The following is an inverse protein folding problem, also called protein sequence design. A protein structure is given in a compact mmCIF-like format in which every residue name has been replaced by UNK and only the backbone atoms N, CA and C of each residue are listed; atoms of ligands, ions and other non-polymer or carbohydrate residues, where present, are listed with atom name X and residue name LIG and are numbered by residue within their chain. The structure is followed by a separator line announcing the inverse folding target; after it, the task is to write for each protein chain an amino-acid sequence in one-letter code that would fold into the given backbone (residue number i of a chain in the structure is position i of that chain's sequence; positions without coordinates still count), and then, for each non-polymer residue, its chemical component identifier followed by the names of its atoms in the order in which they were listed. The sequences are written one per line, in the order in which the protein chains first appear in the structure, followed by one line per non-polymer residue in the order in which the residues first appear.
data_IF_612782886168
#
_entry.id   IF_612782886168
#
_cell.length_a   1.000
_cell.length_b   1.000
_cell.length_c   1.000
_cell.angle_alpha   90.00
_cell.angle_beta   90.00
_cell.angle_gamma   90.00
#
_symmetry.space_group_name_H-M   'P 1'
#
loop_
_entity.id
_entity.type
_entity.pdbx_description
1 polymer ?
#
# COMPACT_ATOMS: atom_id res chain seq x y z
N UNK A 1 -29.82 -3.43 -21.68
CA UNK A 1 -28.61 -2.66 -21.33
C UNK A 1 -28.80 -1.98 -20.28
N UNK A 2 -28.94 -1.54 -18.85
CA UNK A 2 -28.44 -0.27 -18.37
C UNK A 2 -27.43 0.40 -18.68
N UNK A 3 -27.05 1.36 -19.28
CA UNK A 3 -25.81 2.39 -19.76
C UNK A 3 -25.14 3.09 -18.66
N UNK A 4 -26.39 3.57 -17.84
CA UNK A 4 -25.70 4.12 -16.62
C UNK A 4 -25.09 3.00 -15.63
N UNK A 5 -25.72 2.02 -15.33
CA UNK A 5 -25.00 0.46 -14.50
C UNK A 5 -23.32 0.64 -15.05
N UNK A 6 -23.75 0.37 -16.19
CA UNK A 6 -21.95 0.13 -17.14
C UNK A 6 -21.36 1.29 -16.86
N UNK A 7 -21.19 2.62 -16.42
CA UNK A 7 -20.57 3.76 -16.34
C UNK A 7 -20.22 3.93 -14.96
N UNK A 8 -21.43 3.35 -14.30
CA UNK A 8 -20.39 3.32 -12.77
C UNK A 8 -20.03 2.00 -11.96
N UNK A 9 -20.15 1.02 -12.29
CA UNK A 9 -18.95 0.16 -12.89
C UNK A 9 -17.63 0.58 -13.06
N UNK A 10 -17.71 1.00 -14.04
CA UNK A 10 -16.08 1.30 -15.20
C UNK A 10 -15.83 2.39 -14.22
N UNK A 11 -16.91 3.30 -13.76
CA UNK A 11 -16.16 4.70 -12.36
C UNK A 11 -15.61 3.69 -11.05
N UNK A 12 -15.91 3.13 -10.96
CA UNK A 12 -15.80 2.26 -9.25
C UNK A 12 -14.76 1.14 -9.62
N UNK A 13 -14.52 0.80 -10.83
CA UNK A 13 -13.05 0.10 -11.43
C UNK A 13 -12.01 0.91 -11.56
N UNK A 14 -12.18 1.81 -12.11
CA UNK A 14 -11.28 2.90 -12.48
C UNK A 14 -10.04 3.33 -11.00
N UNK A 15 -11.56 3.78 -10.35
CA UNK A 15 -11.05 3.81 -8.98
C UNK A 15 -10.27 3.39 -8.23
N UNK A 16 -10.45 2.06 -7.96
CA UNK A 16 -9.87 0.73 -7.24
C UNK A 16 -7.85 0.62 -7.74
N UNK A 17 -8.41 0.73 -9.05
CA UNK A 17 -6.71 0.19 -9.89
C UNK A 17 -6.24 1.65 -9.64
N UNK A 18 -6.56 2.91 -9.45
CA UNK A 18 -5.63 3.56 -9.10
C UNK A 18 -5.39 3.69 -7.88
N UNK A 19 -6.25 3.71 -6.74
CA UNK A 19 -5.97 3.56 -5.53
C UNK A 19 -4.23 2.40 -5.32
N UNK A 20 -4.82 1.31 -5.87
CA UNK A 20 -3.89 0.31 -5.77
C UNK A 20 -2.29 0.91 -6.44
N UNK A 21 -2.46 1.71 -7.30
CA UNK A 21 -1.36 1.74 -7.36
C UNK A 21 -0.77 3.21 -7.37
N UNK A 22 -1.56 3.95 -6.45
CA UNK A 22 -0.88 5.31 -6.28
C UNK A 22 -0.96 5.13 -4.64
N UNK A 23 -0.62 3.73 -3.90
CA UNK A 23 -0.57 3.63 -2.69
C UNK A 23 -1.64 3.94 -1.58
N UNK A 24 -2.61 4.63 -2.04
CA UNK A 24 -3.79 4.94 -1.70
C UNK A 24 -5.04 3.37 -0.92
N UNK A 25 -4.53 2.25 -0.99
CA UNK A 25 -4.95 1.19 -0.78
C UNK A 25 -4.94 1.96 0.76
N UNK A 26 -6.38 2.44 1.84
CA UNK A 26 -6.21 2.68 2.84
C UNK A 26 -5.09 2.16 4.05
N UNK A 27 -5.35 0.88 3.62
CA UNK A 27 -4.75 -0.23 4.79
C UNK A 27 -3.49 -0.02 4.54
N UNK A 28 -2.63 -0.16 3.45
CA UNK A 28 -1.70 0.40 3.46
C UNK A 28 -1.06 1.71 3.63
N UNK A 29 -1.61 2.22 3.46
CA UNK A 29 -1.36 4.19 4.39
C UNK A 29 -1.39 3.85 6.44
N UNK A 30 -2.83 2.91 6.14
CA UNK A 30 -2.81 3.00 8.11
C UNK A 30 -1.70 2.14 8.80
N UNK A 31 -1.54 1.52 7.83
CA UNK A 31 -0.42 0.57 8.17
C UNK A 31 0.95 1.05 8.14
N UNK A 32 1.64 1.81 7.33
CA UNK A 32 2.36 2.88 7.18
C UNK A 32 2.81 3.66 8.28
N UNK A 33 1.48 4.22 8.50
CA UNK A 33 1.15 5.15 9.68
C UNK A 33 1.34 4.55 10.87
N UNK A 34 1.22 3.28 11.24
CA UNK A 34 1.68 2.59 12.50
C UNK A 34 3.26 2.68 13.00
N UNK A 35 3.19 3.00 14.34
CA UNK A 35 4.85 3.72 14.13
C UNK A 35 5.91 2.31 14.84
N UNK A 36 4.86 0.74 14.72
CA UNK A 36 5.45 -0.35 14.63
C UNK A 36 5.94 -0.69 13.16
N UNK A 37 5.66 -0.10 11.85
CA UNK A 37 5.87 -0.43 10.75
C UNK A 37 6.50 0.52 9.96
N UNK A 38 7.25 1.91 10.80
CA UNK A 38 8.28 1.95 10.09
C UNK A 38 9.51 1.85 10.10
N UNK A 39 10.33 1.49 9.21
CA UNK A 39 10.89 0.28 8.58
C UNK A 39 12.28 0.73 9.66
N UNK A 40 12.81 0.40 10.59
CA UNK A 40 14.01 0.59 10.70
C UNK A 40 15.06 0.43 10.10
N UNK A 41 16.26 1.05 9.81
CA UNK A 41 17.27 0.22 8.89
C UNK A 41 18.15 -0.30 9.63
N UNK A 42 18.31 -1.59 9.20
CA UNK A 42 18.77 -2.36 9.74
C UNK A 42 20.63 -2.34 9.30
N UNK A 43 21.56 -2.18 10.05
CA UNK A 43 22.92 -2.11 9.51
C UNK A 43 22.99 -3.26 9.59
N UNK A 44 24.21 -3.40 8.49
CA UNK A 44 25.03 -4.88 8.38
C UNK A 44 25.78 -4.88 8.93
N UNK A 45 26.40 -4.01 9.63
CA UNK A 45 27.65 -3.84 10.69
C UNK A 45 27.25 -4.48 12.11
N UNK A 46 26.56 -4.34 12.31
CA UNK A 46 25.65 -4.68 13.71
C UNK A 46 25.26 -5.81 13.89
N UNK A 47 24.52 -6.58 12.30
CA UNK A 47 24.14 -7.75 12.08
C UNK A 47 25.66 -8.69 12.45
N UNK A 48 27.14 -8.07 11.42
CA UNK A 48 27.93 -9.04 11.39
C UNK A 48 28.74 -9.33 12.65
N UNK A 49 28.63 -8.08 13.60
CA UNK A 49 29.04 -8.15 15.13
C UNK A 49 28.90 -8.97 15.68
N UNK A 50 27.46 -9.72 16.03
CA UNK A 50 26.63 -10.71 16.58
C UNK A 50 26.60 -11.37 16.06
N UNK A 51 27.42 -11.96 14.91
CA UNK A 51 27.96 -13.46 14.56
C UNK A 51 29.25 -13.67 14.28
N UNK A 52 29.84 -12.80 14.80
CA UNK A 52 31.47 -13.45 15.33
C UNK A 52 31.39 -13.52 16.49
#
# INVERSE_FOLDING_TARGET
MAPRATWFSGAVGAGLVFAAVSNTCAMGQLLSALPHNQRDYVHLADVTRRLS
#
